data_IF_685028861694
#
_entry.id   IF_685028861694
#
_cell.length_a   1.000
_cell.length_b   1.000
_cell.length_c   1.000
_cell.angle_alpha   90.00
_cell.angle_beta   90.00
_cell.angle_gamma   90.00
#
_symmetry.space_group_name_H-M   'P 1'
#
loop_
_entity.id
_entity.type
_entity.pdbx_description
1 polymer ?
#
# COMPACT_ATOMS: atom_id res chain seq x y z
N UNK A 1 -3.19 18.15 9.16
CA UNK A 1 -1.84 18.01 9.68
C UNK A 1 -1.24 17.81 9.10
N UNK A 2 0.13 18.06 8.83
CA UNK A 2 1.24 17.22 7.68
C UNK A 2 1.66 16.44 8.39
N UNK A 3 2.24 15.07 7.80
CA UNK A 3 2.83 14.03 8.46
C UNK A 3 4.47 14.08 8.03
N UNK A 4 4.91 13.60 8.37
CA UNK A 4 6.50 13.87 9.01
C UNK A 4 6.87 12.66 9.36
N UNK A 5 7.74 12.35 9.22
CA UNK A 5 8.77 11.22 9.46
C UNK A 5 9.85 11.24 11.12
N UNK A 6 9.25 10.66 11.97
CA UNK A 6 10.45 10.81 12.78
C UNK A 6 11.48 10.12 12.83
N UNK A 7 12.77 10.57 13.22
CA UNK A 7 14.05 9.81 13.37
C UNK A 7 14.03 8.72 14.07
N UNK A 8 13.25 7.78 14.68
CA UNK A 8 12.74 6.79 15.40
C UNK A 8 11.98 5.99 14.64
N UNK A 9 11.26 6.46 13.58
CA UNK A 9 10.47 5.68 12.81
C UNK A 9 11.68 5.23 11.64
N UNK A 10 12.24 6.17 11.12
CA UNK A 10 13.31 5.83 10.46
C UNK A 10 14.65 4.40 11.29
N UNK A 11 14.89 4.42 11.84
CA UNK A 11 15.42 3.89 13.08
C UNK A 11 14.99 2.37 13.32
N UNK A 12 13.74 2.67 13.51
CA UNK A 12 12.71 1.29 13.27
C UNK A 12 12.81 0.34 12.46
N UNK A 13 12.48 1.24 10.99
CA UNK A 13 12.74 0.29 9.63
C UNK A 13 13.91 0.00 9.42
N UNK A 14 14.80 0.98 9.82
CA UNK A 14 16.21 -0.09 9.24
C UNK A 14 16.39 -1.55 10.23
N UNK A 15 15.90 -1.02 11.37
CA UNK A 15 16.39 -2.48 11.89
C UNK A 15 15.50 -3.45 11.68
N UNK A 16 14.25 -3.42 10.96
CA UNK A 16 13.31 -4.37 11.07
C UNK A 16 13.01 -4.72 10.06
N UNK A 17 13.35 -4.05 9.23
CA UNK A 17 12.77 -3.92 7.63
C UNK A 17 11.17 -3.90 7.25
N UNK A 18 10.35 -3.30 8.24
CA UNK A 18 8.86 -3.08 8.56
C UNK A 18 8.57 -1.71 9.22
N UNK A 19 7.65 -1.53 9.18
CA UNK A 19 6.94 -0.51 10.35
C UNK A 19 5.70 0.02 9.64
N UNK A 20 4.50 0.01 11.14
CA UNK A 20 3.02 0.28 11.25
C UNK A 20 2.52 1.55 11.53
N UNK A 21 1.94 2.14 10.65
CA UNK A 21 1.02 3.36 11.01
C UNK A 21 -0.36 2.66 11.43
N UNK A 22 -0.68 3.34 12.61
CA UNK A 22 -2.32 3.10 12.75
C UNK A 22 -2.98 3.66 12.13
N UNK A 23 -2.88 5.46 11.37
CA UNK A 23 -3.65 6.28 11.04
C UNK A 23 -3.22 6.91 9.45
N UNK A 24 -2.82 6.00 9.22
CA UNK A 24 -2.19 6.59 7.60
C UNK A 24 -2.77 6.95 6.64
N UNK A 25 -4.49 6.65 6.61
CA UNK A 25 -4.88 7.38 5.96
C UNK A 25 -6.40 7.13 6.77
N UNK A 26 -7.39 8.43 6.52
CA UNK A 26 -8.64 8.01 7.30
C UNK A 26 -9.59 7.38 7.02
N UNK A 27 -10.73 6.88 7.76
CA UNK A 27 -11.40 5.71 7.28
C UNK A 27 -12.38 6.32 6.76
N UNK A 28 -12.96 7.41 6.05
CA UNK A 28 -13.39 8.29 5.01
C UNK A 28 -13.03 7.67 3.64
N UNK A 29 -11.40 7.99 3.72
CA UNK A 29 -10.56 8.14 2.59
C UNK A 29 -10.78 6.62 2.34
N UNK A 30 -10.76 5.45 3.07
CA UNK A 30 -10.30 4.09 3.02
C UNK A 30 -11.62 3.38 2.57
N UNK A 31 -13.57 3.96 3.04
CA UNK A 31 -14.20 3.97 2.28
C UNK A 31 -14.25 3.63 1.34
N UNK A 32 -14.39 5.50 0.87
CA UNK A 32 -14.30 5.86 -0.39
C UNK A 32 -13.57 4.98 -1.95
N UNK A 33 -12.33 4.89 -1.74
CA UNK A 33 -11.30 3.87 -2.03
C UNK A 33 -12.05 2.56 -2.42
N UNK A 34 -12.34 1.67 -1.26
CA UNK A 34 -12.67 0.57 -1.71
C UNK A 34 -13.86 0.52 -1.92
N UNK A 35 -15.28 1.36 -2.21
CA UNK A 35 -16.24 1.73 -2.92
C UNK A 35 -15.80 1.46 -4.42
N UNK A 36 -14.48 2.48 -4.68
CA UNK A 36 -14.37 2.90 -6.28
C UNK A 36 -13.13 1.55 -6.52
N UNK A 37 -13.04 0.80 -5.93
CA UNK A 37 -12.37 -0.44 -6.54
C UNK A 37 -13.96 -1.65 -6.85
N UNK A 38 -14.06 -1.79 -5.99
CA UNK A 38 -15.70 -2.69 -5.81
C UNK A 38 -16.04 -2.16 -7.30
N UNK A 39 -16.40 -0.97 -7.33
CA UNK A 39 -17.19 -0.13 -8.40
C UNK A 39 -16.86 -0.40 -9.65
N UNK A 40 -15.26 -0.32 -9.93
CA UNK A 40 -14.38 -0.99 -11.42
C UNK A 40 -14.10 -2.46 -11.27
N UNK A 41 -13.85 -3.17 -10.68
CA UNK A 41 -14.15 -4.44 -10.45
C UNK A 41 -15.25 -5.25 -11.26
N UNK A 42 -16.34 -4.65 -10.40
CA UNK A 42 -18.06 -5.05 -10.81
C UNK A 42 -18.63 -4.60 -12.32
N UNK A 43 -17.59 -3.92 -12.94
CA UNK A 43 -18.13 -3.30 -14.15
C UNK A 43 -17.16 -3.84 -15.05
N UNK A 44 -15.70 -4.43 -14.94
CA UNK A 44 -15.15 -4.96 -15.38
C UNK A 44 -14.81 -6.89 -15.81
N UNK A 45 -15.76 -7.09 -14.58
CA UNK A 45 -15.45 -8.56 -14.64
C UNK A 45 -16.82 -8.89 -13.42
N UNK A 46 -17.68 -10.12 -13.57
CA UNK A 46 -18.54 -10.85 -12.80
C UNK A 46 -18.04 -11.93 -12.54
N UNK A 47 -16.53 -11.96 -12.18
CA UNK A 47 -15.97 -12.29 -10.79
C UNK A 47 -14.96 -11.37 -10.13
N UNK A 48 -15.03 -10.96 -9.06
CA UNK A 48 -14.63 -9.83 -8.69
C UNK A 48 -13.37 -10.44 -7.62
N UNK A 49 -13.45 -11.56 -7.60
CA UNK A 49 -12.34 -12.28 -6.99
C UNK A 49 -10.86 -12.56 -8.21
N UNK A 50 -11.49 -12.51 -9.11
CA UNK A 50 -10.43 -12.67 -10.25
C UNK A 50 -9.17 -11.89 -10.35
N UNK A 51 -8.16 -12.41 -9.92
CA UNK A 51 -6.44 -11.49 -9.42
C UNK A 51 -6.82 -10.53 -10.97
N UNK A 52 -6.33 -10.98 -11.92
CA UNK A 52 -6.46 -10.12 -13.17
C UNK A 52 -7.04 -8.87 -12.79
N UNK A 53 -7.96 -8.64 -12.56
CA UNK A 53 -8.91 -7.30 -13.14
C UNK A 53 -8.67 -6.68 -11.32
N UNK A 54 -7.56 -6.92 -10.06
CA UNK A 54 -7.31 -6.47 -9.17
C UNK A 54 -5.92 -5.99 -8.96
N UNK A 55 -5.05 -6.35 -9.91
CA UNK A 55 -3.54 -5.73 -10.40
C UNK A 55 -3.76 -4.14 -11.21
N UNK A 56 -2.90 -3.45 -11.11
CA UNK A 56 -2.33 -2.19 -11.66
C UNK A 56 -3.80 -1.39 -11.66
N UNK A 57 -4.68 -1.25 -10.68
CA UNK A 57 -5.56 -0.59 -10.74
C UNK A 57 -5.80 1.00 -11.08
N UNK A 58 -4.35 1.59 -10.29
CA UNK A 58 -3.61 2.78 -10.36
C UNK A 58 -3.67 3.76 -12.02
N UNK A 59 -3.69 2.60 -12.77
CA UNK A 59 -4.00 2.47 -14.39
C UNK A 59 -5.31 3.14 -14.79
N UNK A 60 -6.14 2.78 -13.80
CA UNK A 60 -7.91 3.12 -14.29
C UNK A 60 -8.07 4.01 -12.98
N UNK A 61 -8.24 3.81 -11.47
CA UNK A 61 -8.79 4.38 -10.52
C UNK A 61 -7.55 5.40 -10.08
N UNK A 62 -8.22 7.01 -10.66
CA UNK A 62 -7.10 7.95 -10.28
C UNK A 62 -6.39 8.18 -8.96
N UNK A 63 -7.47 8.07 -8.22
CA UNK A 63 -7.66 8.25 -6.40
C UNK A 63 -6.60 7.30 -6.34
N UNK A 64 -6.20 6.26 -6.39
CA UNK A 64 -4.80 5.74 -5.64
C UNK A 64 -3.57 6.43 -6.22
N UNK A 65 -3.34 7.04 -7.24
CA UNK A 65 -2.04 8.13 -7.57
C UNK A 65 -2.23 9.30 -6.58
N UNK A 66 -3.70 9.74 -6.54
CA UNK A 66 -3.91 11.27 -5.83
C UNK A 66 -3.71 11.02 -4.31
N UNK A 67 -4.23 9.54 -3.52
CA UNK A 67 -3.78 9.22 -2.45
C UNK A 67 -2.05 9.35 -2.06
N UNK A 68 -1.62 8.49 -2.76
CA UNK A 68 -0.47 8.17 -2.52
C UNK A 68 0.41 9.73 -2.65
N UNK A 69 -0.14 10.62 -3.41
CA UNK A 69 0.91 11.86 -3.34
C UNK A 69 0.50 12.96 -2.41
N UNK A 70 -1.19 12.83 -2.22
CA UNK A 70 -1.58 13.74 -0.78
C UNK A 70 -0.99 12.92 0.50
N UNK A 71 -0.56 11.99 0.62
CA UNK A 71 -0.14 11.49 1.50
C UNK A 71 1.36 11.17 1.51
N UNK A 72 1.89 11.89 0.74
CA UNK A 72 3.46 11.73 0.82
C UNK A 72 3.95 10.53 0.61
N UNK A 73 3.64 9.05 0.16
CA UNK A 73 3.65 7.52 0.24
C UNK A 73 5.01 7.01 -0.20
N UNK A 74 5.11 7.69 -1.61
CA UNK A 74 6.19 7.32 -2.30
C UNK A 74 7.13 8.21 -1.60
N UNK A 75 7.17 9.20 -1.15
CA UNK A 75 8.09 9.69 -0.32
C UNK A 75 8.93 9.47 1.01
N UNK A 76 7.66 8.96 1.54
CA UNK A 76 8.19 8.11 2.87
C UNK A 76 8.82 7.19 2.50
N UNK A 77 8.22 6.17 1.29
CA UNK A 77 8.68 4.89 0.83
C UNK A 77 10.11 5.15 0.62
N UNK A 78 10.83 6.04 -0.30
CA UNK A 78 12.07 6.54 -0.24
C UNK A 78 13.09 6.71 0.53
N UNK A 79 12.04 7.83 1.70
CA UNK A 79 13.33 7.84 2.89
C UNK A 79 13.81 6.51 3.86
N UNK A 80 12.86 5.51 3.76
CA UNK A 80 12.75 4.45 4.64
C UNK A 80 13.65 3.31 4.00
N UNK A 81 13.73 3.59 2.58
CA UNK A 81 14.96 2.91 1.32
C UNK A 81 16.64 3.52 0.92
N UNK A 82 16.41 5.06 1.80
CA UNK A 82 17.50 5.60 1.17
C UNK A 82 17.54 5.78 -0.36
N UNK A 83 16.67 6.36 -1.10
CA UNK A 83 16.89 6.47 -2.42
C UNK A 83 16.34 7.67 -2.50
N UNK A 84 16.67 8.52 -3.52
CA UNK A 84 16.59 9.63 -4.00
C UNK A 84 14.67 10.05 -3.89
N UNK A 85 14.48 8.57 -5.18
CA UNK A 85 13.12 8.70 -5.49
C UNK A 85 12.70 7.80 -5.72
N UNK A 86 11.31 7.32 -5.57
CA UNK A 86 9.89 6.35 -5.80
C UNK A 86 9.03 6.34 -6.31
N UNK A 87 8.83 5.55 -7.53
CA UNK A 87 7.81 5.48 -8.01
C UNK A 87 6.01 4.30 -7.94
N UNK A 88 5.49 4.87 -7.92
CA UNK A 88 4.76 3.17 -7.79
C UNK A 88 4.56 3.01 -9.36
N UNK A 89 4.76 1.23 -8.91
CA UNK A 89 4.98 0.64 -10.39
C UNK A 89 3.83 -0.44 -10.42
N UNK A 90 3.34 -1.19 -9.47
CA UNK A 90 2.20 -1.97 -9.15
C UNK A 90 1.65 -1.91 -8.34
N UNK A 91 0.21 -2.16 -8.06
CA UNK A 91 -0.15 -2.32 -6.79
C UNK A 91 -1.50 -3.50 -7.02
N UNK A 92 -2.13 -3.70 -6.31
CA UNK A 92 -2.70 -5.15 -6.15
C UNK A 92 -3.82 -5.23 -4.98
N UNK A 93 -5.62 -4.83 -5.28
CA UNK A 93 -6.42 -5.27 -4.08
C UNK A 93 -6.60 -6.53 -3.84
N UNK A 94 -6.08 -6.42 -2.67
CA UNK A 94 -5.80 -8.62 -1.94
C UNK A 94 -7.31 -8.43 -0.99
N UNK A 95 -7.71 -9.52 -0.74
CA UNK A 95 -8.81 -10.26 0.23
C UNK A 95 -8.11 -10.83 1.18
N UNK A 96 -8.68 -11.26 2.57
CA UNK A 96 -8.28 -11.61 3.67
C UNK A 96 -8.01 -13.35 3.67
N UNK A 97 -8.06 -14.11 2.79
CA UNK A 97 -7.96 -15.16 2.21
C UNK A 97 -6.55 -15.82 1.31
N UNK A 98 -6.23 -14.49 0.87
CA UNK A 98 -4.91 -14.74 -0.36
C UNK A 98 -3.63 -14.01 0.70
N UNK A 99 -2.61 -14.99 0.16
CA UNK A 99 -1.68 -14.54 0.57
C UNK A 99 -0.43 -13.30 -0.78
N UNK A 100 -0.26 -12.44 0.31
CA UNK A 100 0.71 -11.44 -0.31
C UNK A 100 2.59 -12.02 -0.42
N UNK A 101 2.40 -12.87 -1.61
CA UNK A 101 3.60 -12.79 -2.45
C UNK A 101 4.83 -11.78 -2.47
N UNK A 102 5.60 -11.96 -1.98
CA UNK A 102 6.82 -11.20 -1.90
C UNK A 102 7.66 -10.85 -3.59
N UNK A 103 7.62 -9.41 -3.14
CA UNK A 103 8.42 -9.07 -4.35
C UNK A 103 9.83 -8.19 -4.32
N UNK A 104 10.25 -7.56 -5.88
CA UNK A 104 11.70 -7.33 -6.04
C UNK A 104 11.37 -5.88 -5.91
N UNK A 105 10.20 -5.00 -5.80
CA UNK A 105 10.29 -3.80 -5.31
C UNK A 105 11.21 -3.02 -3.93
N UNK A 106 11.13 -1.92 -4.47
CA UNK A 106 12.32 -1.25 -3.12
C UNK A 106 11.78 -1.18 -2.08
N UNK A 107 10.52 -0.89 -2.07
CA UNK A 107 10.12 -1.01 -1.17
C UNK A 107 7.97 -1.17 -1.14
N UNK A 108 7.75 -2.11 -0.23
CA UNK A 108 6.31 -1.83 -0.41
C UNK A 108 4.96 -1.37 0.61
N UNK A 109 4.16 -1.10 0.70
CA UNK A 109 2.90 -0.52 1.83
C UNK A 109 2.09 -1.34 1.03
N UNK A 110 1.34 -2.24 2.68
CA UNK A 110 0.20 -2.60 2.53
C UNK A 110 -0.82 -1.56 3.24
N UNK A 111 -1.91 -1.30 2.65
CA UNK A 111 -3.04 0.03 3.52
C UNK A 111 -4.57 -1.34 3.28
N UNK A 112 -4.52 -1.30 4.65
CA UNK A 112 -6.18 -1.90 5.54
C UNK A 112 -7.19 -0.60 4.97
N UNK A 113 -8.04 -0.97 3.99
CA UNK A 113 -9.10 -0.08 3.04
C UNK A 113 -10.53 -0.77 4.18
N UNK A 114 -10.57 -1.59 5.10
CA UNK A 114 -11.73 -2.30 6.11
C UNK A 114 -11.16 -3.37 7.00
N UNK A 115 -12.35 -3.72 7.87
CA UNK A 115 -12.01 -3.87 9.31
C UNK A 115 -11.47 -3.15 10.41
N UNK A 116 -10.83 -3.82 11.50
CA UNK A 116 -10.85 -2.81 12.78
C UNK A 116 -9.53 -1.93 12.33
N UNK A 117 -8.30 -2.46 11.56
CA UNK A 117 -7.27 -1.69 11.40
C UNK A 117 -7.41 -1.02 9.94
N UNK A 118 -8.82 -0.65 9.91
CA UNK A 118 -8.97 0.13 8.66
C UNK A 118 -7.96 1.47 9.05
N UNK A 119 -7.39 2.16 7.91
CA UNK A 119 -6.62 3.25 7.41
C UNK A 119 -5.51 3.26 8.01
N UNK A 120 -4.73 1.80 8.73
CA UNK A 120 -3.73 1.40 9.27
C UNK A 120 -2.88 0.96 8.07
N UNK A 121 -1.05 1.63 7.85
CA UNK A 121 -0.62 0.94 7.01
C UNK A 121 1.00 0.35 6.94
N UNK A 122 1.26 -0.39 6.48
CA UNK A 122 2.74 -1.19 6.70
C UNK A 122 2.95 -0.72 5.93
N UNK A 123 5.16 -0.52 5.68
CA UNK A 123 5.31 0.30 4.99
C UNK A 123 6.69 -1.45 5.18
N UNK A 124 7.57 -2.09 3.74
CA UNK A 124 8.07 -3.57 4.19
C UNK A 124 9.00 -3.08 2.99
N UNK A 125 10.15 -4.02 3.39
CA UNK A 125 10.78 -4.64 2.13
C UNK A 125 11.30 -6.25 2.69
N UNK A 126 11.01 -6.90 1.27
CA UNK A 126 10.75 -8.42 1.52
C UNK A 126 9.35 -9.27 1.71
N UNK A 127 9.53 -10.06 2.31
CA UNK A 127 8.14 -10.70 2.61
C UNK A 127 7.05 -10.07 3.91
N UNK A 128 5.79 -9.85 3.46
CA UNK A 128 4.73 -9.43 4.04
C UNK A 128 5.10 -9.84 5.48
N UNK A 129 4.87 -8.87 6.35
CA UNK A 129 5.19 -8.83 7.74
C UNK A 129 3.74 -9.43 8.34
N UNK A 130 3.24 -10.41 8.17
CA UNK A 130 2.11 -10.91 9.21
C UNK A 130 1.71 -10.78 10.46
N UNK A 131 2.36 -10.49 11.35
CA UNK A 131 2.65 -10.71 12.58
C UNK A 131 1.84 -8.98 12.95
N UNK A 132 2.79 -7.75 12.30
CA UNK A 132 2.29 -6.54 11.83
C UNK A 132 1.29 -6.18 11.94
N UNK A 133 0.69 -6.82 10.53
CA UNK A 133 -0.98 -6.52 10.27
C UNK A 133 -1.31 -7.16 9.69
N UNK A 134 -2.35 -8.06 10.20
CA UNK A 134 -3.20 -8.86 10.00
C UNK A 134 -4.39 -8.66 8.79
N UNK A 135 -4.83 -9.17 7.57
CA UNK A 135 -6.28 -8.92 7.54
C UNK A 135 -6.98 -9.39 8.27
N UNK A 136 -7.91 -9.61 8.75
CA UNK A 136 -9.26 -9.83 9.18
C UNK A 136 -10.25 -10.59 8.29
N UNK A 137 -10.62 -11.74 8.83
CA UNK A 137 -11.60 -12.30 7.78
C UNK A 137 -12.91 -11.28 7.11
N UNK A 138 -12.86 -11.23 5.48
CA UNK A 138 -13.82 -9.99 4.45
C UNK A 138 -13.11 -8.63 4.83
N UNK A 139 -12.08 -8.68 5.72
CA UNK A 139 -11.53 -7.37 5.25
C UNK A 139 -10.61 -7.28 3.59
N UNK A 140 -10.81 -6.02 3.19
CA UNK A 140 -9.78 -5.86 1.78
C UNK A 140 -8.65 -5.02 2.69
N UNK A 141 -7.75 -4.86 1.44
CA UNK A 141 -6.27 -4.06 1.80
C UNK A 141 -5.95 -3.85 0.15
N UNK A 142 -5.24 -2.53 -0.03
CA UNK A 142 -4.71 -2.45 -1.13
C UNK A 142 -2.89 -2.93 -0.63
N UNK A 143 -2.13 -3.30 -1.63
CA UNK A 143 -0.68 -3.25 -1.81
C UNK A 143 0.02 -2.16 -2.71
N UNK A 144 0.97 -1.63 -2.33
CA UNK A 144 1.40 -0.60 -3.37
C UNK A 144 3.04 -1.12 -3.44
N UNK A 145 3.36 -1.26 -4.61
CA UNK A 145 5.14 -1.39 -4.53
C UNK A 145 5.63 -0.57 -5.31
N UNK A 146 6.90 0.00 -4.65
CA UNK A 146 7.52 1.47 -4.90
C UNK A 146 8.63 0.78 -5.62
N UNK A 147 8.93 1.30 -6.40
CA UNK A 147 10.66 0.94 -6.73
C UNK A 147 11.21 2.52 -7.68
N UNK A 148 12.54 2.38 -7.65
CA UNK A 148 13.84 3.31 -7.95
C UNK A 148 13.85 3.10 -9.61
N UNK A 149 13.21 1.86 -10.25
CA UNK A 149 13.77 1.75 -11.95
C UNK A 149 13.43 2.58 -12.41
N UNK A 150 14.47 3.15 -13.36
CA UNK A 150 14.11 4.61 -14.68
C UNK A 150 14.20 5.79 -14.00
N UNK A 151 14.61 5.54 -12.37
CA UNK A 151 15.06 7.08 -11.65
C UNK A 151 16.82 6.59 -11.37
N UNK A 152 17.45 7.87 -11.77
CA UNK A 152 18.79 7.66 -11.81
C UNK A 152 19.25 7.77 -10.24
N UNK A 153 20.34 6.46 -9.75
CA UNK A 153 20.95 6.96 -8.29
C UNK A 153 22.14 7.49 -8.66
N UNK A 154 21.90 8.89 -7.87
CA UNK A 154 23.09 9.81 -7.53
C UNK A 154 23.57 10.01 -5.96
#
# INVERSE_FOLDING_TARGET
MRFALHLEHLRHFQNHGSILFEALLTKYDCLELEVKLRNFVSKVSKNTQDIRWRGNLFRSIPEISLMIHKRQLSSFAAEFVHRPKLSLVRDLWVFSHEEVLEGEEDCTLFLSLSGASMGSGVFFVGPYPTDLCRLEPKATGLLLAFSSIGHPIV
#
